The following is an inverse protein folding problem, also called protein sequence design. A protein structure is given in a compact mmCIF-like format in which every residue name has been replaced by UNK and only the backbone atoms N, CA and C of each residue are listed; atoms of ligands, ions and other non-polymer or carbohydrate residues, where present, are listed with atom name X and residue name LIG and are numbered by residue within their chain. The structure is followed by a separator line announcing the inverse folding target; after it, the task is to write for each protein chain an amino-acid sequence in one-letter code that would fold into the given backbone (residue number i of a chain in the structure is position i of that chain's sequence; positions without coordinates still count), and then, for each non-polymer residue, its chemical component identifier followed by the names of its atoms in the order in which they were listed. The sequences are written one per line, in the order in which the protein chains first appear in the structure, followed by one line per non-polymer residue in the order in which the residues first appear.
data_IF_764795742288
#
_entry.id   IF_764795742288
#
_cell.length_a   1.000
_cell.length_b   1.000
_cell.length_c   1.000
_cell.angle_alpha   90.00
_cell.angle_beta   90.00
_cell.angle_gamma   90.00
#
_symmetry.space_group_name_H-M   'P 1'
#
loop_
_entity.id
_entity.type
_entity.pdbx_description
1 polymer ?
#
# COMPACT_ATOMS: atom_id res chain seq x y z
N UNK A 1 12.52 4.11 -40.42
CA UNK A 1 12.49 2.48 -39.27
C UNK A 1 12.01 3.71 -38.02
N UNK A 2 10.53 3.93 -37.67
CA UNK A 2 9.70 4.35 -36.64
C UNK A 2 9.72 3.27 -35.69
N UNK A 3 10.28 2.78 -34.62
CA UNK A 3 10.14 2.03 -33.68
C UNK A 3 8.53 3.10 -32.90
N UNK A 4 7.80 1.99 -33.16
CA UNK A 4 6.58 2.55 -32.17
C UNK A 4 6.85 2.12 -30.70
N UNK A 5 7.33 2.93 -29.99
CA UNK A 5 7.84 2.46 -28.66
C UNK A 5 6.61 2.13 -28.12
N UNK A 6 6.03 0.85 -27.89
CA UNK A 6 5.29 0.06 -26.93
C UNK A 6 4.54 0.98 -25.54
N UNK A 7 3.51 1.79 -25.96
CA UNK A 7 3.36 2.46 -24.56
C UNK A 7 2.22 1.58 -23.84
N UNK A 8 3.11 0.68 -23.21
CA UNK A 8 2.40 -0.20 -22.78
C UNK A 8 1.33 0.33 -21.64
N UNK A 9 -0.01 -0.26 -21.73
CA UNK A 9 -0.87 0.43 -21.41
C UNK A 9 -0.83 0.32 -19.67
N UNK A 10 -0.84 1.38 -18.92
CA UNK A 10 -1.30 1.31 -17.37
C UNK A 10 -2.30 0.51 -16.99
N UNK A 11 -2.24 -0.82 -16.17
CA UNK A 11 -3.40 -1.16 -15.76
C UNK A 11 -3.71 -0.80 -14.37
N UNK A 12 -2.70 0.06 -13.89
CA UNK A 12 -3.17 0.00 -11.92
C UNK A 12 -2.21 0.73 -11.85
N UNK A 13 -2.46 2.18 -11.62
CA UNK A 13 -1.60 3.17 -10.95
C UNK A 13 -2.16 3.50 -9.57
N UNK A 14 -1.22 3.11 -8.22
CA UNK A 14 -0.95 3.58 -6.90
C UNK A 14 -0.17 5.05 -6.85
N UNK A 15 -1.48 6.00 -6.17
CA UNK A 15 -0.33 7.66 -5.79
C UNK A 15 -0.18 7.44 -4.13
N UNK A 16 0.58 7.47 -3.64
CA UNK A 16 0.51 8.27 -1.70
C UNK A 16 -0.29 7.25 -1.05
N UNK A 17 -0.18 6.00 -1.29
CA UNK A 17 -1.65 5.12 -0.72
C UNK A 17 -1.38 4.63 0.42
N UNK A 18 -1.92 5.47 1.86
CA UNK A 18 -2.11 5.18 3.04
C UNK A 18 -3.27 4.41 3.39
N UNK A 19 -2.89 3.34 4.66
CA UNK A 19 -3.26 2.51 5.30
C UNK A 19 -3.28 2.82 6.69
N UNK A 20 -4.23 3.23 7.29
CA UNK A 20 -3.85 3.51 8.86
C UNK A 20 -4.99 3.09 9.66
N UNK A 21 -4.38 3.15 10.89
CA UNK A 21 -5.79 1.41 11.38
C UNK A 21 -5.65 2.51 13.30
N UNK A 22 -6.59 3.35 13.53
CA UNK A 22 -6.38 3.66 15.19
C UNK A 22 -6.27 2.55 16.21
N UNK A 23 -5.34 2.06 17.05
CA UNK A 23 -5.17 0.91 18.12
C UNK A 23 -5.54 1.42 19.75
N UNK A 24 -6.79 0.85 19.72
CA UNK A 24 -6.43 1.30 21.58
C UNK A 24 -6.25 0.54 22.34
N UNK A 25 -5.05 0.72 23.40
CA UNK A 25 -4.22 -0.12 24.30
C UNK A 25 -5.29 -0.36 25.29
N UNK A 26 -5.37 -1.51 25.89
CA UNK A 26 -5.99 -2.46 26.62
C UNK A 26 -5.55 -1.05 28.30
N UNK A 27 -4.81 -0.75 28.45
CA UNK A 27 -4.63 0.45 29.45
C UNK A 27 -4.54 1.48 29.00
N UNK A 28 -5.47 2.47 28.33
CA UNK A 28 -5.38 3.74 27.90
C UNK A 28 -6.25 4.44 28.57
N UNK A 29 -6.08 5.60 29.34
CA UNK A 29 -7.17 6.11 30.01
C UNK A 29 -7.89 7.12 29.16
N UNK A 30 -9.02 7.23 29.30
CA UNK A 30 -10.25 7.90 28.61
C UNK A 30 -9.84 9.22 27.95
N UNK A 31 -8.81 9.92 28.72
CA UNK A 31 -7.82 11.18 28.12
C UNK A 31 -7.20 11.03 27.12
N UNK A 32 -7.02 9.62 26.50
CA UNK A 32 -5.31 9.63 25.96
C UNK A 32 -5.85 9.36 24.69
N UNK A 33 -5.13 9.93 23.53
CA UNK A 33 -5.75 10.19 21.95
C UNK A 33 -5.42 8.83 21.60
N UNK A 34 -6.05 7.67 20.79
CA UNK A 34 -5.49 6.02 20.04
C UNK A 34 -4.17 6.86 19.37
N UNK A 35 -3.57 5.19 19.46
CA UNK A 35 -2.31 5.68 18.82
C UNK A 35 -2.76 5.05 16.84
N UNK A 36 -1.71 5.64 16.60
CA UNK A 36 -1.82 5.40 14.88
C UNK A 36 -0.95 4.64 14.61
N UNK A 37 -1.61 2.78 14.18
CA UNK A 37 -0.69 1.79 13.22
C UNK A 37 -0.51 2.21 11.65
N UNK A 38 0.40 2.30 11.59
CA UNK A 38 0.44 2.96 10.21
C UNK A 38 0.97 1.44 9.41
N UNK A 39 0.14 0.88 8.80
CA UNK A 39 0.13 -0.37 8.19
C UNK A 39 0.67 -0.41 6.16
N UNK A 40 0.60 0.84 6.15
CA UNK A 40 0.95 1.12 4.99
C UNK A 40 1.00 2.39 4.75
N UNK A 41 2.12 3.11 4.22
CA UNK A 41 2.42 4.41 4.42
C UNK A 41 3.21 5.06 3.19
N UNK A 42 2.58 5.47 2.20
CA UNK A 42 2.74 6.39 0.73
C UNK A 42 3.67 5.45 -0.02
N UNK A 43 2.64 4.23 -0.30
CA UNK A 43 2.86 3.30 -1.79
C UNK A 43 2.58 4.41 -2.77
N UNK A 44 3.93 3.88 -3.95
CA UNK A 44 3.44 4.40 -5.42
C UNK A 44 4.11 4.18 -5.76
N UNK A 45 2.94 3.17 -7.00
CA UNK A 45 3.24 2.09 -7.79
C UNK A 45 2.78 2.03 -9.35
N UNK A 46 2.90 1.82 -10.35
CA UNK A 46 2.68 1.55 -11.53
C UNK A 46 2.58 0.03 -11.73
N UNK A 47 1.98 -0.82 -12.31
CA UNK A 47 1.71 -1.65 -13.29
C UNK A 47 1.31 -1.36 -14.71
N UNK A 48 1.81 -2.18 -15.15
CA UNK A 48 1.39 -2.11 -17.01
C UNK A 48 1.17 -3.64 -17.04
N UNK A 49 0.46 -3.87 -18.72
CA UNK A 49 -0.06 -5.08 -18.74
C UNK A 49 1.24 -5.64 -19.32
N UNK A 50 0.49 -6.96 -18.81
CA UNK A 50 1.03 -8.33 -18.75
C UNK A 50 2.37 -8.25 -17.91
N UNK A 51 2.05 -7.67 -16.68
CA UNK A 51 3.59 -7.84 -15.51
C UNK A 51 2.57 -8.07 -14.57
N UNK A 52 3.27 -9.09 -13.87
CA UNK A 52 2.78 -9.68 -12.32
C UNK A 52 3.32 -8.84 -11.10
N UNK A 53 2.77 -8.47 -10.14
CA UNK A 53 3.21 -7.42 -9.02
C UNK A 53 3.19 -8.62 -8.12
N UNK A 54 4.20 -9.19 -7.12
CA UNK A 54 4.41 -9.63 -6.45
C UNK A 54 4.84 -9.11 -4.99
N UNK A 55 3.98 -9.09 -3.62
CA UNK A 55 4.47 -8.40 -2.29
C UNK A 55 4.94 -9.39 -1.62
N UNK A 56 5.75 -8.72 -1.08
CA UNK A 56 6.98 -9.73 -0.01
C UNK A 56 7.18 -9.25 1.34
N UNK A 57 7.85 -9.97 2.27
CA UNK A 57 7.98 -9.58 3.28
C UNK A 57 7.84 -10.12 4.51
N UNK A 58 8.36 -9.85 5.32
CA UNK A 58 8.14 -10.36 6.76
C UNK A 58 6.70 -10.28 7.88
N UNK A 59 6.32 -11.56 8.39
CA UNK A 59 4.99 -11.39 9.12
C UNK A 59 4.92 -9.89 9.54
N UNK A 60 3.65 -9.93 9.35
CA UNK A 60 3.21 -7.94 9.78
C UNK A 60 3.49 -7.04 9.34
N UNK A 61 4.36 -6.89 8.19
CA UNK A 61 4.58 -5.67 7.52
C UNK A 61 4.12 -4.89 6.73
N UNK A 62 2.44 -5.69 6.77
CA UNK A 62 1.27 -5.20 5.34
C UNK A 62 0.67 -5.64 4.56
N UNK A 63 1.54 -6.59 4.17
CA UNK A 63 1.29 -6.92 2.80
C UNK A 63 -0.06 -7.45 2.51
N UNK A 64 -0.76 -8.36 3.57
CA UNK A 64 -2.27 -8.60 2.90
C UNK A 64 -3.15 -7.02 3.49
N UNK A 65 -2.44 -6.00 4.23
CA UNK A 65 -3.32 -4.92 4.13
C UNK A 65 -3.13 -4.23 3.17
N UNK A 66 -1.72 -3.88 1.94
CA UNK A 66 -1.62 -3.54 1.00
C UNK A 66 -2.92 -4.50 -0.25
N UNK A 67 -2.57 -5.32 -0.02
CA UNK A 67 -3.18 -6.11 -1.23
C UNK A 67 -4.84 -5.91 -0.68
N UNK A 68 -5.30 -5.31 0.12
CA UNK A 68 -6.72 -5.11 0.56
C UNK A 68 -7.50 -3.97 0.68
N UNK A 69 -6.60 -2.92 0.42
CA UNK A 69 -6.70 -1.70 -0.32
C UNK A 69 -7.02 -1.34 -1.50
#
# INVERSE_FOLDING_TARGET
MNAVIEQRKVLLEIADLKVHFDIKEGKQWFWQPPKTLKAVDGVTLRLYEGETLGVVGESGCGKSTFARA
#
